data_IF_853479801845
#
_entry.id   IF_853479801845
#
_cell.length_a   1.000
_cell.length_b   1.000
_cell.length_c   1.000
_cell.angle_alpha   90.00
_cell.angle_beta   90.00
_cell.angle_gamma   90.00
#
_symmetry.space_group_name_H-M   'P 1'
#
loop_
_entity.id
_entity.type
_entity.pdbx_description
1 polymer ?
#
# COMPACT_ATOMS: atom_id res chain seq x y z
N UNK A 1 -11.34 25.70 16.10
CA UNK A 1 -12.32 24.48 15.67
C UNK A 1 -12.76 24.87 14.25
N UNK A 2 -11.96 23.93 13.35
CA UNK A 2 -12.25 24.61 11.62
C UNK A 2 -14.25 23.50 11.73
N UNK A 3 -14.70 24.67 11.44
CA UNK A 3 -16.22 24.14 11.27
C UNK A 3 -16.42 23.52 9.35
N UNK A 4 -16.00 22.66 9.46
CA UNK A 4 -16.14 21.74 8.26
C UNK A 4 -17.90 21.97 7.76
N UNK A 5 -17.81 22.65 6.73
CA UNK A 5 -19.22 22.70 6.02
C UNK A 5 -19.50 21.84 5.31
N UNK A 6 -20.70 20.94 5.95
CA UNK A 6 -21.61 19.74 5.36
C UNK A 6 -21.52 20.39 3.69
N UNK A 7 -21.59 20.99 3.14
CA UNK A 7 -21.64 21.60 1.82
C UNK A 7 -20.11 21.29 0.84
N UNK A 8 -19.03 21.75 1.66
CA UNK A 8 -18.05 21.61 0.71
C UNK A 8 -17.86 19.75 0.21
N UNK A 9 -18.54 19.03 1.59
CA UNK A 9 -18.13 17.46 1.38
C UNK A 9 -18.98 17.01 0.17
N UNK A 10 -20.09 17.83 0.02
CA UNK A 10 -21.20 17.37 -0.61
C UNK A 10 -20.65 17.63 -2.47
N UNK A 11 -20.01 18.95 -2.62
CA UNK A 11 -19.47 19.10 -3.56
C UNK A 11 -18.65 18.38 -3.82
N UNK A 12 -17.41 18.13 -2.76
CA UNK A 12 -16.37 17.40 -3.59
C UNK A 12 -17.09 16.20 -3.90
N UNK A 13 -17.41 15.14 -3.16
CA UNK A 13 -18.51 14.32 -3.64
C UNK A 13 -18.75 14.01 -5.08
N UNK A 14 -19.83 15.40 -4.94
CA UNK A 14 -20.17 15.58 -6.77
C UNK A 14 -19.80 15.29 -7.59
N UNK A 15 -18.41 16.52 -7.69
CA UNK A 15 -17.24 16.05 -8.53
C UNK A 15 -16.41 15.36 -9.02
N UNK A 16 -16.16 14.24 -8.06
CA UNK A 16 -15.92 12.73 -8.43
C UNK A 16 -16.49 11.95 -8.86
N UNK A 17 -18.00 12.30 -8.74
CA UNK A 17 -19.05 11.26 -9.53
C UNK A 17 -18.55 11.82 -11.00
N UNK A 18 -19.07 13.17 -11.08
CA UNK A 18 -18.51 13.90 -12.53
C UNK A 18 -17.64 13.29 -13.34
N UNK A 19 -16.40 12.87 -12.69
CA UNK A 19 -15.24 12.96 -13.16
C UNK A 19 -14.65 11.15 -13.14
N UNK A 20 -15.82 10.69 -13.12
CA UNK A 20 -16.08 8.58 -13.13
C UNK A 20 -15.93 8.88 -14.28
N UNK A 21 -15.23 8.97 -15.47
CA UNK A 21 -15.03 7.90 -16.72
C UNK A 21 -14.55 6.67 -17.04
N UNK A 22 -15.57 5.88 -17.43
CA UNK A 22 -15.94 4.30 -17.59
C UNK A 22 -15.16 3.90 -18.69
N UNK A 23 -13.51 4.00 -18.44
CA UNK A 23 -12.71 3.51 -19.74
C UNK A 23 -12.53 1.75 -19.79
N UNK A 24 -13.19 1.04 -20.63
CA UNK A 24 -13.26 -0.26 -21.19
C UNK A 24 -11.70 -0.83 -21.25
N UNK A 25 -10.71 -1.39 -20.20
CA UNK A 25 -9.58 -1.74 -20.46
C UNK A 25 -9.95 -3.44 -20.08
N UNK A 26 -8.86 -3.93 -21.37
CA UNK A 26 -8.64 -5.20 -21.34
C UNK A 26 -7.79 -5.75 -20.29
N UNK A 27 -8.86 -6.77 -19.73
CA UNK A 27 -8.19 -7.14 -17.80
C UNK A 27 -7.65 -8.11 -18.11
N UNK A 28 -6.07 -8.60 -18.16
CA UNK A 28 -5.32 -9.39 -17.67
C UNK A 28 -5.63 -10.12 -16.16
N UNK A 29 -6.34 -11.32 -16.34
CA UNK A 29 -7.40 -11.97 -15.26
C UNK A 29 -6.32 -13.36 -15.07
N UNK A 30 -6.38 -13.70 -13.89
CA UNK A 30 -5.74 -14.98 -13.21
C UNK A 30 -7.01 -15.30 -12.05
N UNK A 31 -7.00 -16.80 -11.56
CA UNK A 31 -7.46 -17.33 -10.80
C UNK A 31 -6.34 -18.13 -9.81
N UNK A 32 -6.89 -17.50 -8.43
CA UNK A 32 -6.22 -18.28 -7.06
C UNK A 32 -6.24 -19.41 -7.19
N UNK A 33 -4.80 -20.61 -7.59
CA UNK A 33 -4.95 -21.60 -6.92
C UNK A 33 -4.56 -21.90 -5.84
N UNK A 34 -3.80 -21.36 -5.22
CA UNK A 34 -3.80 -21.72 -3.32
C UNK A 34 -3.03 -20.42 -3.12
N UNK A 35 -3.35 -20.16 -1.56
CA UNK A 35 -3.41 -19.16 -0.67
C UNK A 35 -2.60 -19.63 0.54
N UNK A 36 -1.42 -19.06 1.03
CA UNK A 36 -0.96 -19.75 2.48
C UNK A 36 0.41 -18.69 2.48
N UNK A 37 0.23 -18.12 4.18
CA UNK A 37 1.90 -17.65 4.70
C UNK A 37 2.04 -16.37 4.09
N UNK A 38 1.16 -15.68 3.58
CA UNK A 38 0.95 -14.40 2.36
C UNK A 38 1.52 -14.44 1.19
N UNK A 39 1.70 -15.60 0.58
CA UNK A 39 1.86 -16.53 -0.55
C UNK A 39 0.85 -17.01 -1.30
N UNK A 40 0.06 -16.14 -2.67
CA UNK A 40 -0.57 -16.73 -3.70
C UNK A 40 0.03 -17.74 -5.08
N UNK A 41 -0.52 -18.63 -5.18
CA UNK A 41 -0.13 -19.23 -6.56
C UNK A 41 -1.12 -19.09 -7.65
N UNK A 42 -1.11 -18.13 -8.61
CA UNK A 42 -2.27 -17.86 -9.68
C UNK A 42 -2.05 -18.45 -10.89
N UNK A 43 -3.01 -18.89 -11.41
CA UNK A 43 -2.70 -19.50 -12.60
C UNK A 43 -3.36 -18.13 -13.57
N UNK A 44 -3.21 -18.24 -14.68
CA UNK A 44 -3.08 -17.28 -15.90
C UNK A 44 -2.24 -15.82 -15.55
N UNK A 45 -2.51 -14.51 -15.50
CA UNK A 45 -1.64 -13.71 -15.66
C UNK A 45 -0.93 -13.41 -16.63
N UNK A 46 -0.75 -14.29 -17.90
CA UNK A 46 -0.08 -14.47 -18.74
C UNK A 46 0.67 -13.07 -19.35
N UNK A 47 0.29 -11.66 -19.16
CA UNK A 47 0.72 -10.69 -19.69
C UNK A 47 1.62 -9.95 -18.32
N UNK A 48 1.27 -10.29 -17.23
CA UNK A 48 1.81 -9.56 -15.96
C UNK A 48 3.27 -9.23 -16.08
N UNK A 49 3.76 -8.12 -15.90
CA UNK A 49 5.17 -7.79 -15.61
C UNK A 49 5.35 -8.21 -14.43
N UNK A 50 6.61 -8.75 -13.85
CA UNK A 50 7.71 -9.16 -12.88
C UNK A 50 7.81 -7.55 -12.07
N UNK A 51 6.94 -7.54 -10.68
CA UNK A 51 7.00 -6.68 -9.39
C UNK A 51 5.74 -5.71 -10.21
N UNK A 52 4.38 -6.03 -11.07
CA UNK A 52 3.83 -5.66 -10.87
C UNK A 52 2.86 -5.58 -10.03
N UNK A 53 1.92 -4.71 -9.63
CA UNK A 53 0.63 -4.70 -8.39
C UNK A 53 -0.70 -5.64 -8.94
N UNK A 54 -0.89 -6.84 -8.66
CA UNK A 54 -2.50 -7.70 -8.48
C UNK A 54 -3.03 -7.18 -7.83
N UNK A 55 -4.52 -7.21 -8.24
CA UNK A 55 -5.51 -6.46 -7.37
C UNK A 55 -6.12 -8.04 -6.92
N UNK A 56 -7.06 -8.74 -5.86
CA UNK A 56 -7.11 -9.58 -5.99
C UNK A 56 -9.32 -9.00 -5.26
N UNK A 57 -9.88 -9.92 -6.07
CA UNK A 57 -11.37 -10.00 -6.09
C UNK A 57 -12.20 -9.34 -4.97
N UNK A 58 -11.53 -9.91 -3.58
CA UNK A 58 -11.55 -8.92 -2.78
C UNK A 58 -10.76 -7.34 -2.00
N UNK A 59 -10.17 -7.40 -2.36
CA UNK A 59 -9.02 -5.93 -2.49
C UNK A 59 -7.81 -6.20 -2.37
N UNK A 60 -7.39 -7.24 -1.39
CA UNK A 60 -6.01 -7.51 -1.13
C UNK A 60 -4.92 -6.99 -2.65
N UNK A 61 -4.00 -6.07 -2.31
CA UNK A 61 -3.26 -6.22 -3.09
C UNK A 61 -1.90 -6.64 -2.85
N UNK A 62 -1.35 -7.78 -3.98
CA UNK A 62 -0.15 -8.32 -3.99
C UNK A 62 0.80 -7.83 -4.89
N UNK A 63 2.18 -7.93 -5.06
CA UNK A 63 3.12 -8.17 -6.07
C UNK A 63 3.85 -9.14 -6.45
N UNK A 64 3.66 -9.55 -8.03
CA UNK A 64 3.96 -10.43 -8.38
C UNK A 64 5.29 -10.40 -8.98
N UNK A 65 5.68 -11.64 -8.29
CA UNK A 65 7.38 -11.83 -8.15
C UNK A 65 7.99 -13.25 -8.48
N UNK A 66 7.29 -13.90 -9.04
CA UNK A 66 7.77 -15.04 -9.69
C UNK A 66 6.78 -15.55 -10.94
N UNK A 67 7.09 -15.28 -11.99
CA UNK A 67 6.59 -15.75 -13.47
C UNK A 67 7.27 -16.81 -14.11
N UNK A 68 6.20 -17.85 -13.29
CA UNK A 68 6.56 -19.52 -13.85
C UNK A 68 5.94 -19.47 -15.27
N UNK A 69 5.78 -20.81 -15.91
CA UNK A 69 5.43 -20.98 -17.37
C UNK A 69 3.58 -21.17 -17.36
N UNK A 70 3.33 -21.83 -15.82
CA UNK A 70 1.69 -21.98 -15.74
C UNK A 70 1.18 -21.41 -14.45
N UNK A 71 1.76 -20.76 -13.75
CA UNK A 71 1.77 -20.24 -12.51
C UNK A 71 2.15 -18.43 -11.80
N UNK A 72 1.57 -17.38 -11.34
CA UNK A 72 2.20 -16.68 -10.67
C UNK A 72 2.43 -16.49 -9.62
N UNK A 73 3.78 -16.71 -9.04
CA UNK A 73 3.70 -16.48 -7.26
C UNK A 73 3.71 -14.85 -7.13
N UNK A 74 2.59 -15.00 -6.66
CA UNK A 74 2.32 -13.10 -6.03
C UNK A 74 2.22 -13.37 -4.40
N UNK A 75 3.54 -12.52 -3.77
CA UNK A 75 3.19 -11.85 -2.59
C UNK A 75 2.15 -11.16 -2.44
N UNK A 76 1.62 -11.19 -0.95
CA UNK A 76 0.23 -10.44 -0.35
C UNK A 76 0.50 -9.42 0.36
N UNK A 77 0.30 -8.08 0.18
CA UNK A 77 0.23 -7.03 1.03
C UNK A 77 -0.36 -6.80 2.22
N UNK A 78 -0.86 -7.93 2.92
CA UNK A 78 -1.85 -8.30 3.58
C UNK A 78 -1.93 -9.20 4.27
N UNK A 79 -2.93 -10.21 5.10
CA UNK A 79 -2.66 -11.54 5.87
C UNK A 79 -3.50 -12.65 4.95
N UNK A 80 -4.25 -12.00 3.72
CA UNK A 80 -4.89 -12.90 2.75
C UNK A 80 -5.96 -13.80 3.12
N UNK A 81 -6.21 -13.69 4.29
CA UNK A 81 -7.34 -14.28 5.31
C UNK A 81 -8.95 -14.77 4.87
N UNK A 82 -9.19 -14.00 3.70
CA UNK A 82 -10.28 -13.59 3.08
C UNK A 82 -10.06 -14.26 1.58
N UNK A 83 -9.14 -14.55 0.76
CA UNK A 83 -8.54 -14.72 -0.36
C UNK A 83 -8.68 -15.96 -0.44
N UNK A 84 -10.05 -16.44 -1.80
CA UNK A 84 -10.42 -18.03 -1.66
C UNK A 84 -9.92 -18.34 -2.64
N UNK A 85 -9.93 -19.99 -3.18
CA UNK A 85 -9.04 -20.84 -4.44
C UNK A 85 -10.35 -20.32 -5.24
N UNK A 86 -9.85 -20.49 -6.44
CA UNK A 86 -10.51 -19.61 -7.56
C UNK A 86 -11.34 -18.87 -7.16
N UNK A 87 -11.09 -17.78 -6.73
CA UNK A 87 -11.18 -16.65 -6.95
C UNK A 87 -10.39 -15.67 -8.07
N UNK A 88 -11.06 -14.80 -8.23
CA UNK A 88 -9.94 -13.87 -9.27
C UNK A 88 -8.96 -12.93 -9.35
N UNK A 89 -8.29 -12.66 -9.92
CA UNK A 89 -7.05 -12.18 -9.80
C UNK A 89 -6.86 -10.89 -10.97
N UNK A 90 -6.53 -9.72 -10.46
CA UNK A 90 -6.43 -8.92 -11.79
C UNK A 90 -5.18 -7.77 -11.58
N UNK A 91 -4.48 -8.03 -12.81
CA UNK A 91 -2.91 -7.42 -13.68
C UNK A 91 -3.54 -5.52 -13.21
N UNK A 92 -3.08 -5.02 -12.38
CA UNK A 92 -3.41 -3.59 -12.58
C UNK A 92 -2.63 -2.98 -13.45
N UNK A 93 -1.76 -3.73 -14.59
CA UNK A 93 -0.81 -3.27 -15.47
C UNK A 93 0.46 -1.60 -14.66
N UNK A 94 0.57 -1.32 -13.65
CA UNK A 94 1.62 -0.80 -12.75
C UNK A 94 2.75 -1.61 -12.08
N UNK A 95 3.29 -1.28 -12.20
CA UNK A 95 4.42 -1.73 -11.34
C UNK A 95 4.79 -1.52 -10.01
N UNK A 96 5.09 -1.93 -9.02
CA UNK A 96 5.13 -1.64 -7.79
C UNK A 96 6.01 -0.97 -7.52
N UNK A 97 4.95 0.87 -7.14
CA UNK A 97 5.15 2.00 -6.63
C UNK A 97 4.85 2.77 -5.34
N UNK A 98 5.87 3.58 -5.07
CA UNK A 98 5.46 4.30 -3.43
C UNK A 98 4.70 5.67 -4.02
N UNK A 99 3.83 6.35 -3.62
CA UNK A 99 3.99 8.01 -3.85
C UNK A 99 4.71 8.39 -2.66
N UNK A 100 5.14 9.64 -3.68
CA UNK A 100 6.43 10.51 -3.68
C UNK A 100 5.90 11.96 -3.08
N UNK A 101 6.05 12.43 -1.80
CA UNK A 101 6.10 14.22 -1.61
C UNK A 101 6.10 14.73 -0.73
N UNK A 102 6.53 16.16 -0.59
CA UNK A 102 6.47 17.14 0.92
C UNK A 102 5.90 16.62 1.76
N UNK A 103 4.08 16.31 1.17
CA UNK A 103 3.04 16.02 2.38
C UNK A 103 3.43 14.90 3.24
N UNK A 104 4.61 14.05 3.06
CA UNK A 104 4.82 13.12 4.02
C UNK A 104 5.87 13.79 5.10
N UNK A 105 6.35 14.83 5.24
CA UNK A 105 7.12 15.44 6.30
C UNK A 105 6.10 15.82 7.38
N UNK A 106 6.84 15.33 8.29
CA UNK A 106 5.93 15.83 9.57
C UNK A 106 4.94 14.09 9.86
N UNK A 107 5.19 13.28 8.98
CA UNK A 107 3.86 11.66 8.95
C UNK A 107 4.91 10.97 9.46
N UNK A 108 3.73 10.10 10.59
CA UNK A 108 4.39 8.15 10.55
C UNK A 108 3.15 7.42 9.53
N UNK A 109 4.25 6.99 8.48
CA UNK A 109 3.26 6.06 7.48
C UNK A 109 3.70 4.57 7.85
N UNK A 110 3.05 3.82 7.03
CA UNK A 110 3.39 2.54 6.86
C UNK A 110 3.93 2.06 5.84
N UNK A 111 4.20 0.90 5.27
CA UNK A 111 5.61 0.38 3.65
C UNK A 111 4.08 0.95 2.43
N UNK A 112 3.43 1.05 2.54
CA UNK A 112 2.85 1.45 1.38
C UNK A 112 2.34 3.11 1.39
N UNK A 113 3.15 3.34 1.82
CA UNK A 113 3.28 5.06 2.29
C UNK A 113 1.08 5.63 2.81
N UNK A 114 0.74 4.77 3.47
CA UNK A 114 -0.48 5.28 4.24
C UNK A 114 0.11 5.44 5.34
N UNK A 115 -0.67 6.80 5.70
CA UNK A 115 -0.37 7.63 7.41
C UNK A 115 -1.04 6.66 8.56
N UNK A 116 -0.30 6.52 9.48
CA UNK A 116 -0.79 4.98 10.75
C UNK A 116 -0.41 6.46 11.85
N UNK A 117 -0.30 8.28 11.65
CA UNK A 117 -0.08 9.00 12.66
C UNK A 117 -1.21 8.50 14.40
N UNK A 118 -2.50 8.65 13.81
CA UNK A 118 -3.80 7.88 14.27
C UNK A 118 -3.72 6.76 15.36
N UNK A 119 -2.57 5.70 14.51
CA UNK A 119 -2.85 4.40 15.11
C UNK A 119 -1.22 3.78 15.73
N UNK A 120 -0.35 5.05 15.82
CA UNK A 120 0.98 5.29 16.17
C UNK A 120 0.96 5.63 17.48
N UNK A 121 -0.05 6.26 17.66
CA UNK A 121 -0.21 7.09 19.29
C UNK A 121 -1.51 6.27 20.13
N UNK A 122 -1.00 5.11 20.69
CA UNK A 122 -1.80 4.13 21.68
C UNK A 122 -2.53 2.96 21.92
N UNK A 123 -1.75 2.53 20.11
CA UNK A 123 -1.98 0.91 20.32
C UNK A 123 -0.54 -0.01 20.12
N UNK A 124 -0.27 -0.89 20.95
CA UNK A 124 1.05 -1.81 20.87
C UNK A 124 2.13 -1.65 19.72
N UNK A 125 2.28 -0.38 19.30
CA UNK A 125 3.69 0.29 18.63
C UNK A 125 4.50 1.09 19.61
N UNK A 126 4.82 0.77 21.11
CA UNK A 126 5.18 1.56 22.27
C UNK A 126 6.81 1.84 21.88
N UNK A 127 7.59 1.47 21.05
CA UNK A 127 8.73 2.06 20.43
C UNK A 127 8.93 3.06 19.87
N UNK A 128 8.13 3.04 18.81
CA UNK A 128 7.53 3.82 17.60
C UNK A 128 6.81 5.07 18.40
N UNK A 129 6.22 5.07 18.93
CA UNK A 129 5.44 6.06 19.67
C UNK A 129 6.48 6.75 20.75
N UNK A 130 7.21 6.27 21.45
CA UNK A 130 8.44 6.24 22.02
C UNK A 130 9.15 7.51 21.32
N UNK A 131 9.88 6.96 20.29
CA UNK A 131 10.34 7.91 19.38
C UNK A 131 9.95 8.81 18.54
N UNK A 132 8.87 8.58 18.06
CA UNK A 132 7.66 10.11 17.46
C UNK A 132 8.11 11.16 18.23
N UNK A 133 7.66 10.77 19.81
CA UNK A 133 7.61 11.92 20.77
C UNK A 133 8.82 12.49 20.82
N UNK A 134 9.76 11.80 21.05
CA UNK A 134 11.17 12.18 21.49
C UNK A 134 11.15 13.02 20.18
N UNK A 135 10.85 12.55 18.96
CA UNK A 135 11.10 13.68 17.34
C UNK A 135 10.43 15.23 17.44
N UNK A 136 8.39 15.14 18.37
CA UNK A 136 8.02 16.07 18.17
C UNK A 136 8.77 16.91 20.02
N UNK A 137 8.74 16.39 20.54
CA UNK A 137 9.39 16.88 21.76
C UNK A 137 10.61 18.29 21.66
N UNK A 138 11.97 17.55 20.75
CA UNK A 138 12.68 18.09 19.96
C UNK A 138 12.22 19.16 18.64
N UNK A 139 11.11 18.85 18.15
CA UNK A 139 10.91 20.15 16.83
C UNK A 139 11.55 19.15 15.56
N UNK A 140 11.95 18.13 16.22
CA UNK A 140 12.48 17.01 14.75
C UNK A 140 11.72 16.70 13.98
N UNK A 141 10.53 16.01 13.97
CA UNK A 141 9.23 15.66 13.81
C UNK A 141 9.21 16.78 12.21
N UNK A 142 9.11 17.76 12.13
CA UNK A 142 8.92 18.66 11.19
C UNK A 142 9.75 18.82 10.24
N UNK A 143 10.66 17.66 9.73
CA UNK A 143 11.75 17.52 8.64
C UNK A 143 11.97 16.01 8.95
N UNK A 144 10.90 15.42 9.19
CA UNK A 144 11.36 13.61 9.41
C UNK A 144 10.12 13.18 8.93
N UNK A 145 10.17 11.92 8.55
CA UNK A 145 9.41 10.79 7.73
C UNK A 145 9.92 9.53 8.37
N UNK A 146 8.26 9.34 9.33
CA UNK A 146 9.05 7.67 10.06
C UNK A 146 7.90 6.71 9.27
N UNK A 147 8.51 5.91 8.76
CA UNK A 147 8.30 4.71 7.96
C UNK A 147 8.31 3.57 9.20
N UNK A 148 6.82 2.80 9.44
CA UNK A 148 6.95 1.90 10.40
C UNK A 148 5.52 1.22 9.90
N UNK A 149 6.83 -0.28 10.21
CA UNK A 149 5.53 -1.53 9.99
C UNK A 149 6.43 -2.03 11.44
N UNK A 150 4.97 -2.91 12.45
CA UNK A 150 5.22 -3.45 13.67
C UNK A 150 5.52 -4.95 13.24
N UNK A 151 5.55 -5.53 14.25
CA UNK A 151 5.98 -7.13 14.32
C UNK A 151 4.80 -7.98 14.11
N UNK A 152 3.80 -7.63 13.79
CA UNK A 152 2.40 -8.11 13.80
C UNK A 152 2.38 -7.89 12.32
N UNK A 153 2.36 -6.83 11.57
CA UNK A 153 2.56 -6.51 10.16
C UNK A 153 2.66 -7.86 9.32
N UNK A 154 2.32 -8.08 8.54
CA UNK A 154 2.33 -9.01 7.16
C UNK A 154 4.20 -8.78 6.88
N UNK A 155 4.87 -9.65 6.88
CA UNK A 155 6.00 -10.04 6.84
C UNK A 155 6.87 -9.66 5.23
N UNK A 156 6.00 -9.31 4.41
CA UNK A 156 5.99 -8.48 3.05
C UNK A 156 5.91 -7.05 3.42
N UNK A 157 5.37 -6.47 4.26
CA UNK A 157 5.12 -4.87 4.52
C UNK A 157 6.44 -4.90 5.54
N UNK A 158 6.88 -5.26 6.16
CA UNK A 158 8.17 -5.34 7.17
C UNK A 158 9.58 -5.46 5.61
N UNK A 159 9.08 -6.51 4.71
CA UNK A 159 10.55 -6.35 4.04
C UNK A 159 10.27 -4.80 2.94
N UNK A 160 9.01 -4.66 2.66
CA UNK A 160 8.91 -3.09 1.59
C UNK A 160 9.00 -1.76 2.86
N UNK A 161 9.32 -1.94 3.78
CA UNK A 161 9.46 -0.59 4.47
C UNK A 161 10.66 0.34 4.47
N UNK A 162 11.90 -0.82 3.86
CA UNK A 162 13.22 0.06 3.55
C UNK A 162 13.19 0.91 2.29
N UNK A 163 12.44 0.06 1.51
CA UNK A 163 12.50 0.36 0.22
C UNK A 163 11.54 1.56 -0.20
N UNK A 164 10.56 1.42 0.78
CA UNK A 164 9.50 2.77 0.90
C UNK A 164 10.68 3.93 1.57
N UNK A 165 10.99 3.73 2.60
CA UNK A 165 11.87 4.54 3.29
C UNK A 165 12.99 5.33 1.96
N UNK A 166 13.61 4.81 1.13
CA UNK A 166 14.26 4.76 0.12
C UNK A 166 13.50 5.74 -1.60
N UNK A 167 12.75 5.40 -1.55
CA UNK A 167 11.78 6.38 -2.47
C UNK A 167 11.59 7.73 -1.91
N UNK A 168 11.54 7.58 -0.57
CA UNK A 168 10.94 9.09 -0.31
C UNK A 168 11.78 9.85 -0.07
N UNK A 169 13.26 9.31 0.61
CA UNK A 169 14.82 9.50 0.36
C UNK A 169 15.17 10.08 -0.82
N UNK A 170 14.89 9.40 -1.80
CA UNK A 170 15.49 9.46 -3.57
C UNK A 170 14.41 11.08 -3.47
N UNK A 171 13.34 11.02 -3.75
CA UNK A 171 12.62 12.07 -3.98
C UNK A 171 13.07 13.34 -3.11
N UNK A 172 13.91 13.34 -2.03
CA UNK A 172 14.16 15.18 -1.14
C UNK A 172 15.74 14.61 -2.28
N UNK A 173 16.58 13.82 -2.59
CA UNK A 173 17.66 13.79 -3.04
C UNK A 173 18.00 14.03 -4.37
N UNK A 174 16.95 13.99 -5.19
CA UNK A 174 17.44 14.14 -6.67
C UNK A 174 17.15 15.88 -6.98
N UNK A 175 18.05 16.38 -7.54
CA UNK A 175 17.68 18.50 -7.55
C UNK A 175 16.77 18.62 -8.70
#
# INVERSE_FOLDING_TARGET
>A
MVTIQADEISNIIRERIEQYNREVKIVNTGTVLQVGDGIARIHGLDEVMAGELVEFQEGTIGIALNLESTNVGVVLMGDGLLIQEGSSVKATGRIAQIPVSEAYLGRVINALAKPIDGRAIGQKASSVAQVVTTFQERGAMEYTIVVAETADSPATLQYLAPYTGAALAEFFYVP
#
